data_IF_134150675060
#
_entry.id   IF_134150675060
#
_cell.length_a   1.000
_cell.length_b   1.000
_cell.length_c   1.000
_cell.angle_alpha   90.00
_cell.angle_beta   90.00
_cell.angle_gamma   90.00
#
_symmetry.space_group_name_H-M   'P 1'
#
loop_
_entity.id
_entity.type
_entity.pdbx_description
1 polymer ?
#
# COMPACT_ATOMS: atom_id res chain seq x y z
N UNK A 1 -43.63 45.72 -3.43
CA UNK A 1 -43.22 44.80 -1.91
C UNK A 1 -42.69 44.94 -1.53
N UNK A 2 -43.14 45.62 -0.18
CA UNK A 2 -42.26 45.94 1.04
C UNK A 2 -42.54 44.93 2.08
N UNK A 3 -41.35 44.87 2.80
CA UNK A 3 -40.77 44.21 4.21
C UNK A 3 -39.92 43.73 4.60
N UNK A 4 -39.23 44.63 5.12
CA UNK A 4 -38.67 44.63 6.24
C UNK A 4 -37.96 43.15 7.21
N UNK A 5 -36.87 43.77 7.68
CA UNK A 5 -36.04 43.94 8.86
C UNK A 5 -36.94 43.14 9.54
N UNK A 6 -35.47 42.09 10.83
CA UNK A 6 -35.46 42.18 11.96
C UNK A 6 -34.19 41.69 12.48
N UNK A 7 -33.08 42.24 13.12
CA UNK A 7 -32.01 41.37 14.27
C UNK A 7 -32.06 40.66 15.36
N UNK A 8 -31.36 39.96 15.78
CA UNK A 8 -31.49 39.95 17.37
C UNK A 8 -30.10 38.90 17.53
N UNK A 9 -29.90 39.79 18.21
CA UNK A 9 -28.56 39.36 19.38
C UNK A 9 -28.87 39.21 20.76
N UNK A 10 -27.94 38.10 20.81
CA UNK A 10 -28.13 37.92 22.72
C UNK A 10 -26.80 37.38 23.00
N UNK A 11 -26.44 38.10 23.62
CA UNK A 11 -24.61 38.21 24.80
C UNK A 11 -25.54 37.53 25.82
N UNK A 12 -24.80 36.50 26.54
CA UNK A 12 -24.77 36.60 28.24
C UNK A 12 -23.74 35.82 28.07
N UNK A 13 -22.66 36.41 29.19
CA UNK A 13 -21.65 36.19 30.10
C UNK A 13 -22.32 35.68 31.42
N UNK A 14 -21.59 34.74 32.54
CA UNK A 14 -21.25 35.18 33.74
C UNK A 14 -20.34 34.13 34.26
N UNK A 15 -19.35 34.71 35.12
CA UNK A 15 -18.02 33.77 35.48
C UNK A 15 -18.65 34.08 37.43
N UNK A 16 -17.54 32.94 38.18
CA UNK A 16 -17.42 32.42 38.88
C UNK A 16 -16.21 31.39 39.06
N UNK A 17 -14.74 31.66 39.86
CA UNK A 17 -14.52 32.26 40.68
C UNK A 17 -14.37 31.93 42.23
N UNK A 18 -12.88 31.19 42.40
CA UNK A 18 -12.75 30.78 43.52
C UNK A 18 -11.72 29.27 44.05
N UNK A 19 -10.31 29.42 44.37
CA UNK A 19 -9.62 30.11 45.48
C UNK A 19 -9.71 28.88 46.31
N UNK A 20 -8.76 28.02 46.96
CA UNK A 20 -7.35 28.32 46.99
C UNK A 20 -6.52 26.85 47.86
N UNK A 21 -5.10 27.61 47.71
CA UNK A 21 -3.79 27.57 48.61
C UNK A 21 -3.87 25.93 49.31
N UNK A 22 -2.50 25.26 49.96
CA UNK A 22 -1.64 25.84 50.18
C UNK A 22 -0.22 24.77 49.84
N UNK A 23 0.83 25.11 50.16
CA UNK A 23 2.28 24.39 50.64
C UNK A 23 3.39 23.73 50.03
N UNK A 24 4.54 24.09 49.80
CA UNK A 24 5.52 23.37 49.90
C UNK A 24 6.38 22.97 50.79
N UNK A 25 7.51 22.28 50.90
CA UNK A 25 8.70 22.51 50.20
C UNK A 25 9.67 20.76 49.89
N UNK A 26 10.61 20.67 48.93
CA UNK A 26 11.56 20.04 49.20
C UNK A 26 12.35 19.88 47.66
N UNK A 27 13.53 20.17 47.52
CA UNK A 27 14.58 19.98 46.79
C UNK A 27 15.36 19.29 47.10
N UNK A 28 16.99 18.75 46.76
CA UNK A 28 16.96 18.94 44.91
C UNK A 28 17.95 17.18 44.94
N UNK A 29 18.16 17.08 43.88
CA UNK A 29 19.42 16.50 43.16
C UNK A 29 19.29 17.01 41.49
N UNK A 30 20.59 17.32 40.87
CA UNK A 30 20.66 17.47 39.82
C UNK A 30 21.31 16.49 38.77
N UNK A 31 20.23 16.27 37.83
CA UNK A 31 21.80 16.67 36.39
C UNK A 31 21.20 17.91 35.17
N UNK A 32 22.31 17.85 35.18
CA UNK A 32 21.97 19.04 33.39
C UNK A 32 22.52 18.07 32.32
N UNK A 33 21.94 18.29 31.37
CA UNK A 33 22.91 18.69 29.80
C UNK A 33 22.10 18.53 29.09
N UNK A 34 22.55 19.93 27.94
CA UNK A 34 21.39 20.56 26.63
C UNK A 34 21.98 19.55 25.44
N UNK A 35 21.15 19.82 25.20
CA UNK A 35 21.51 20.85 23.21
C UNK A 35 20.33 20.43 22.43
N UNK A 36 20.10 21.48 22.35
CA UNK A 36 19.41 22.37 20.64
C UNK A 36 18.36 21.41 19.76
N UNK A 37 17.59 21.84 19.31
CA UNK A 37 16.87 21.38 18.24
C UNK A 37 17.48 22.39 16.58
N UNK A 38 17.92 21.73 15.85
CA UNK A 38 18.00 22.56 14.35
C UNK A 38 17.90 21.00 13.23
N UNK A 39 16.87 20.95 12.55
CA UNK A 39 16.65 20.82 11.01
C UNK A 39 17.67 19.82 10.00
N UNK A 40 17.37 18.85 9.42
CA UNK A 40 17.64 18.90 7.82
C UNK A 40 18.38 17.68 8.30
N UNK A 41 18.00 16.32 8.07
CA UNK A 41 18.82 14.60 7.42
C UNK A 41 17.73 13.56 6.44
N UNK A 42 17.66 13.65 5.57
CA UNK A 42 16.95 12.70 4.66
C UNK A 42 16.87 11.12 4.64
N UNK A 43 16.70 10.64 6.43
CA UNK A 43 17.41 9.18 6.37
C UNK A 43 16.27 8.29 5.82
N UNK A 44 16.10 8.27 4.29
CA UNK A 44 16.20 7.16 3.77
C UNK A 44 16.73 5.83 4.48
N UNK A 45 16.53 5.68 5.80
CA UNK A 45 16.70 3.63 6.15
C UNK A 45 16.35 2.81 5.37
N UNK A 46 17.56 2.52 4.96
CA UNK A 46 17.49 1.36 3.61
C UNK A 46 17.64 0.03 5.03
N UNK A 47 16.44 -0.42 5.40
CA UNK A 47 15.96 -1.40 5.72
C UNK A 47 16.96 -3.09 5.13
N UNK A 48 18.25 -3.35 5.40
CA UNK A 48 18.49 -4.36 5.35
C UNK A 48 17.60 -6.00 5.51
N UNK A 49 16.79 -6.06 5.17
CA UNK A 49 16.17 -7.59 5.21
C UNK A 49 17.18 -8.87 4.93
N UNK A 50 17.51 -9.75 6.35
CA UNK A 50 18.27 -10.41 6.51
C UNK A 50 17.41 -11.77 5.56
N UNK A 51 17.96 -13.05 5.01
CA UNK A 51 17.32 -13.97 4.28
C UNK A 51 16.22 -14.72 4.61
N UNK A 52 15.17 -15.05 4.52
CA UNK A 52 14.01 -15.47 5.26
C UNK A 52 14.45 -16.62 6.27
N UNK A 53 13.77 -16.36 7.36
CA UNK A 53 13.37 -17.56 8.82
C UNK A 53 12.69 -18.70 7.82
N UNK A 54 13.57 -20.17 7.97
CA UNK A 54 12.72 -21.06 7.99
C UNK A 54 10.78 -21.24 8.81
N UNK A 55 9.75 -21.65 8.55
CA UNK A 55 9.04 -21.95 8.98
C UNK A 55 8.04 -21.14 9.99
N UNK A 56 7.14 -20.38 9.95
CA UNK A 56 6.28 -20.13 10.79
C UNK A 56 4.55 -20.28 9.97
N UNK A 57 4.16 -20.86 10.91
CA UNK A 57 2.58 -21.27 10.51
C UNK A 57 1.90 -19.95 10.45
N UNK A 58 1.25 -19.96 8.72
CA UNK A 58 1.09 -18.26 8.37
C UNK A 58 -0.64 -18.69 8.71
N UNK A 59 -1.43 -17.76 9.56
CA UNK A 59 -2.44 -17.50 9.67
C UNK A 59 -3.04 -17.92 8.59
N UNK A 60 -3.87 -18.54 8.44
CA UNK A 60 -5.31 -19.10 7.18
C UNK A 60 -5.86 -17.29 6.83
N UNK A 61 -5.44 -17.33 6.04
CA UNK A 61 -5.85 -15.65 5.00
C UNK A 61 -6.56 -16.09 3.60
N UNK A 62 -6.80 -15.28 3.00
CA UNK A 62 -7.19 -15.61 1.52
C UNK A 62 -6.01 -16.00 1.03
N UNK A 63 -6.21 -17.09 0.44
CA UNK A 63 -4.47 -17.40 -0.45
C UNK A 63 -4.97 -17.08 -2.10
N UNK A 64 -4.25 -16.26 -2.70
CA UNK A 64 -4.52 -16.12 -4.20
C UNK A 64 -3.43 -16.65 -5.00
N UNK A 65 -3.78 -17.73 -5.24
CA UNK A 65 -2.54 -18.47 -6.25
C UNK A 65 -2.38 -16.99 -7.57
N UNK A 66 -0.99 -16.86 -7.50
CA UNK A 66 -0.86 -15.51 -8.93
C UNK A 66 -0.29 -16.42 -10.03
N UNK A 67 0.97 -17.36 -9.67
CA UNK A 67 1.18 -18.10 -10.87
C UNK A 67 1.93 -19.49 -10.18
N UNK A 68 1.64 -20.09 -11.31
CA UNK A 68 2.21 -21.67 -11.55
C UNK A 68 3.22 -21.60 -12.60
N UNK A 69 4.48 -21.56 -12.48
CA UNK A 69 5.60 -22.10 -13.48
C UNK A 69 5.82 -23.44 -13.43
N UNK A 70 6.64 -24.12 -14.33
CA UNK A 70 7.14 -25.33 -14.32
C UNK A 70 8.42 -25.10 -12.99
N UNK A 71 8.61 -24.49 -12.90
CA UNK A 71 10.03 -24.04 -11.92
C UNK A 71 9.88 -23.13 -10.65
N UNK A 72 8.55 -22.29 -10.15
CA UNK A 72 8.43 -21.77 -9.56
C UNK A 72 6.77 -21.28 -9.03
N UNK A 73 5.92 -21.51 -8.32
CA UNK A 73 4.49 -21.12 -7.88
C UNK A 73 4.84 -20.06 -7.02
N UNK A 74 3.63 -19.25 -7.14
CA UNK A 74 3.68 -17.64 -6.67
C UNK A 74 2.39 -17.74 -6.07
N UNK A 75 1.93 -16.99 -4.62
CA UNK A 75 1.10 -17.04 -3.86
C UNK A 75 1.18 -16.01 -3.32
N UNK A 76 -0.17 -15.20 -3.22
CA UNK A 76 -0.05 -13.82 -2.53
C UNK A 76 -0.99 -14.51 -1.31
N UNK A 77 -0.67 -14.20 0.43
CA UNK A 77 -1.71 -14.25 1.49
C UNK A 77 -2.05 -12.95 1.96
N UNK A 78 -3.25 -12.71 1.90
CA UNK A 78 -3.83 -11.49 2.73
C UNK A 78 -4.35 -12.08 4.00
N UNK A 79 -3.61 -10.93 4.78
CA UNK A 79 -3.91 -10.69 6.27
C UNK A 79 -5.72 -10.44 6.56
N UNK A 80 -6.29 -9.80 5.78
CA UNK A 80 -7.09 -9.06 5.68
C UNK A 80 -7.92 -9.00 4.24
N UNK A 81 -9.90 -9.79 4.49
CA UNK A 81 -10.11 -10.46 3.41
C UNK A 81 -10.56 -8.87 2.46
N UNK A 82 -11.13 -8.46 3.63
CA UNK A 82 -11.57 -7.29 2.73
C UNK A 82 -11.27 -6.08 3.69
N UNK A 83 -10.87 -4.93 3.22
CA UNK A 83 -10.31 -3.55 3.40
C UNK A 83 -11.38 -2.59 3.91
N UNK A 84 -11.50 -1.87 4.96
CA UNK A 84 -12.37 -1.37 5.56
C UNK A 84 -11.96 0.38 5.74
N UNK A 85 -11.94 1.39 4.36
CA UNK A 85 -11.96 2.40 4.66
C UNK A 85 -12.03 3.38 5.44
N UNK A 86 -11.53 3.04 6.67
CA UNK A 86 -11.89 3.97 7.99
C UNK A 86 -11.57 5.67 7.74
N UNK A 87 -13.23 6.13 7.70
CA UNK A 87 -13.34 8.08 8.04
C UNK A 87 -13.37 8.17 9.27
N UNK A 88 -12.16 7.66 10.12
CA UNK A 88 -12.53 8.11 11.49
C UNK A 88 -12.31 9.37 12.30
N UNK A 89 -12.88 9.92 13.14
CA UNK A 89 -12.62 11.48 13.81
C UNK A 89 -11.26 11.09 14.65
N UNK A 90 -10.40 9.98 14.54
CA UNK A 90 -9.10 9.65 15.25
C UNK A 90 -8.17 9.57 14.75
N UNK A 91 -7.31 10.08 14.56
CA UNK A 91 -5.89 10.28 14.04
C UNK A 91 -5.51 9.43 12.67
N UNK A 92 -5.72 8.29 12.47
CA UNK A 92 -5.79 7.28 11.32
C UNK A 92 -5.89 8.05 10.50
N UNK A 93 -4.78 8.18 9.38
CA UNK A 93 -4.74 9.30 8.41
C UNK A 93 -4.27 7.83 7.31
N UNK A 94 -4.12 7.08 7.38
CA UNK A 94 -3.65 5.44 6.98
C UNK A 94 -4.64 4.39 7.35
N UNK A 95 -5.03 3.21 6.11
CA UNK A 95 -5.54 2.32 6.47
C UNK A 95 -4.40 1.11 6.00
N UNK A 96 -3.44 0.05 6.98
CA UNK A 96 -2.80 -0.56 6.68
C UNK A 96 -3.29 -2.03 5.60
N UNK A 97 -2.32 -2.30 4.57
CA UNK A 97 -2.88 -3.55 3.81
C UNK A 97 -1.56 -4.33 4.29
N UNK A 98 -1.71 -5.57 4.54
CA UNK A 98 -0.75 -6.20 5.09
C UNK A 98 -0.93 -7.89 4.74
N UNK A 99 -0.06 -8.56 4.55
CA UNK A 99 0.05 -9.92 3.89
C UNK A 99 1.66 -10.41 3.55
N UNK A 100 1.89 -11.80 3.12
CA UNK A 100 2.94 -12.57 2.62
C UNK A 100 2.83 -12.82 1.33
N UNK A 101 3.81 -12.51 0.20
CA UNK A 101 3.65 -12.97 -1.11
C UNK A 101 5.11 -14.31 -0.65
N UNK A 102 4.39 -15.11 -1.27
CA UNK A 102 5.02 -16.57 -1.00
C UNK A 102 5.33 -17.43 -2.28
N UNK A 103 6.80 -17.89 -2.40
CA UNK A 103 7.15 -18.08 -3.65
C UNK A 103 7.82 -19.51 -3.74
N UNK A 104 7.61 -20.63 -4.03
CA UNK A 104 7.64 -21.97 -3.72
C UNK A 104 8.75 -22.61 -5.32
N UNK A 105 9.87 -22.28 -4.91
CA UNK A 105 10.70 -22.58 -6.54
C UNK A 105 11.11 -23.81 -5.84
N UNK A 106 10.81 -24.98 -7.23
CA UNK A 106 10.73 -26.13 -7.62
C UNK A 106 12.32 -26.34 -8.19
N UNK A 107 12.29 -25.65 -8.75
CA UNK A 107 13.94 -25.67 -9.56
C UNK A 107 14.59 -24.73 -9.21
N UNK A 108 16.32 -24.51 -9.38
CA UNK A 108 17.04 -23.45 -9.42
C UNK A 108 16.58 -22.57 -10.40
N UNK A 109 16.31 -21.15 -10.19
CA UNK A 109 15.98 -19.81 -11.11
C UNK A 109 16.63 -18.70 -10.98
N UNK A 110 17.23 -18.11 -11.68
CA UNK A 110 17.70 -16.69 -11.77
C UNK A 110 16.82 -15.97 -11.71
N UNK A 111 16.80 -15.22 -10.56
CA UNK A 111 15.73 -13.99 -10.42
C UNK A 111 16.84 -12.98 -9.48
N UNK A 112 16.26 -11.99 -10.73
CA UNK A 112 17.13 -10.59 -10.10
C UNK A 112 16.84 -9.63 -8.85
N UNK A 113 14.99 -9.28 -9.07
CA UNK A 113 14.32 -8.58 -8.66
C UNK A 113 12.50 -9.56 -8.43
N UNK A 114 12.18 -8.54 -7.21
CA UNK A 114 10.81 -9.45 -7.08
C UNK A 114 10.32 -7.99 -6.45
N UNK A 115 9.01 -7.82 -7.64
CA UNK A 115 8.28 -6.19 -7.47
C UNK A 115 6.66 -7.20 -7.07
N UNK A 116 6.40 -6.14 -5.88
CA UNK A 116 4.87 -6.21 -5.32
C UNK A 116 4.37 -4.80 -5.55
N UNK A 117 3.39 -4.10 -6.31
CA UNK A 117 2.59 -3.10 -6.18
C UNK A 117 1.76 -3.40 -5.70
N UNK A 118 1.14 -2.38 -5.03
CA UNK A 118 -0.33 -2.22 -4.87
C UNK A 118 -0.79 -0.83 -5.94
N UNK A 119 -1.98 -1.10 -5.99
CA UNK A 119 -2.11 -0.23 -7.43
C UNK A 119 -3.41 0.16 -6.90
N UNK A 120 -4.33 1.57 -7.49
CA UNK A 120 -5.60 1.76 -7.82
C UNK A 120 -5.66 2.50 -9.20
N UNK A 121 -7.09 2.11 -9.88
CA UNK A 121 -6.88 2.95 -10.99
C UNK A 121 -8.50 3.55 -11.34
N UNK A 122 -8.59 4.21 -11.74
CA UNK A 122 -9.77 4.99 -11.82
C UNK A 122 -10.17 4.85 -13.88
N UNK A 123 -10.66 4.20 -13.84
CA UNK A 123 -11.28 3.67 -15.49
C UNK A 123 -12.78 4.56 -15.52
N UNK A 124 -12.34 5.78 -16.41
CA UNK A 124 -13.48 6.47 -16.96
C UNK A 124 -14.11 5.72 -18.47
N UNK A 125 -15.52 6.09 -18.40
CA UNK A 125 -16.09 5.97 -19.75
C UNK A 125 -16.74 6.88 -20.30
N UNK A 126 -16.53 7.39 -21.51
CA UNK A 126 -16.95 8.63 -22.20
C UNK A 126 -18.16 7.92 -23.20
N UNK A 127 -19.18 8.81 -23.15
CA UNK A 127 -20.15 8.34 -23.98
C UNK A 127 -20.81 10.00 -25.26
N UNK A 128 -21.21 9.60 -26.34
CA UNK A 128 -21.13 11.13 -26.93
C UNK A 128 -21.96 11.62 -26.27
N UNK A 129 -22.45 12.70 -26.47
CA UNK A 129 -23.03 13.58 -26.10
C UNK A 129 -24.66 13.62 -26.66
N UNK A 130 -24.58 13.00 -28.08
CA UNK A 130 -25.80 13.05 -28.63
C UNK A 130 -26.74 11.54 -28.82
N UNK A 131 -25.95 10.64 -28.07
CA UNK A 131 -26.08 9.60 -27.91
C UNK A 131 -26.56 9.36 -26.19
N UNK A 132 -27.54 7.74 -26.57
CA UNK A 132 -27.72 7.57 -24.93
C UNK A 132 -26.46 7.23 -24.70
N UNK A 133 -26.21 6.75 -23.13
CA UNK A 133 -24.74 5.55 -22.66
C UNK A 133 -25.27 4.45 -23.11
N UNK A 134 -24.49 3.90 -23.73
CA UNK A 134 -24.94 2.24 -24.68
C UNK A 134 -23.05 1.61 -24.16
N UNK A 135 -22.92 1.27 -23.27
CA UNK A 135 -21.55 0.48 -23.55
C UNK A 135 -21.09 -0.53 -24.27
N UNK A 136 -21.90 -0.58 -25.35
CA UNK A 136 -21.29 -1.36 -26.43
C UNK A 136 -21.28 -0.54 -27.78
N UNK A 137 -21.54 0.51 -27.49
CA UNK A 137 -21.44 1.80 -28.52
C UNK A 137 -20.19 1.81 -28.90
N UNK A 138 -19.33 1.76 -30.56
CA UNK A 138 -17.88 1.79 -30.68
C UNK A 138 -17.53 3.42 -31.00
N UNK A 139 -17.98 4.42 -30.39
CA UNK A 139 -18.04 5.79 -30.48
C UNK A 139 -17.99 5.86 -28.75
N UNK A 140 -17.26 4.61 -27.96
CA UNK A 140 -16.58 4.99 -26.59
C UNK A 140 -15.29 5.10 -26.28
N UNK A 141 -14.85 6.52 -25.71
CA UNK A 141 -13.55 6.16 -25.01
C UNK A 141 -13.53 5.91 -23.52
N UNK A 142 -12.86 5.01 -23.63
CA UNK A 142 -12.08 4.62 -22.10
C UNK A 142 -10.75 5.33 -21.83
N UNK A 143 -10.85 5.66 -20.68
CA UNK A 143 -9.83 6.52 -20.08
C UNK A 143 -9.03 6.07 -18.87
N UNK A 144 -7.91 5.38 -18.57
CA UNK A 144 -7.45 5.27 -16.88
C UNK A 144 -6.74 5.66 -16.47
N UNK A 145 -6.52 5.99 -15.15
CA UNK A 145 -5.78 6.90 -14.46
C UNK A 145 -5.24 6.20 -13.12
N UNK A 146 -4.14 6.21 -12.57
CA UNK A 146 -3.38 5.49 -11.72
C UNK A 146 -4.27 6.95 -10.50
N UNK A 147 -5.09 6.73 -9.42
CA UNK A 147 -4.88 7.19 -8.30
C UNK A 147 -4.17 7.28 -6.78
N UNK A 148 -4.08 5.42 -6.89
CA UNK A 148 -2.96 5.69 -6.11
C UNK A 148 -1.61 4.72 -6.71
N UNK A 149 -0.53 4.54 -5.73
CA UNK A 149 0.59 3.58 -6.69
C UNK A 149 1.57 3.17 -5.44
N UNK A 150 2.02 1.98 -4.76
CA UNK A 150 3.21 1.51 -3.75
C UNK A 150 3.52 0.53 -4.13
N UNK A 151 4.68 0.79 -4.08
CA UNK A 151 6.24 -0.57 -4.81
C UNK A 151 6.50 -1.12 -3.32
N UNK A 152 6.85 -2.06 -3.05
CA UNK A 152 7.77 -3.28 -2.25
C UNK A 152 8.87 -4.01 -3.30
N UNK A 153 10.00 -3.79 -3.43
CA UNK A 153 11.13 -4.49 -3.82
C UNK A 153 12.19 -5.34 -3.38
N UNK A 154 11.88 -6.58 -3.90
CA UNK A 154 13.11 -7.01 -2.97
C UNK A 154 14.06 -7.32 -4.16
N UNK A 155 15.99 -7.65 -3.70
CA UNK A 155 16.53 -7.83 -4.63
C UNK A 155 17.15 -9.33 -3.81
N UNK A 156 17.74 -9.98 -4.98
CA UNK A 156 18.02 -11.18 -4.74
C UNK A 156 19.75 -11.11 -4.46
N UNK A 157 20.11 -10.61 -3.48
CA UNK A 157 21.73 -10.83 -2.96
C UNK A 157 21.88 -8.84 -3.10
N UNK A 158 21.64 -8.12 -2.13
CA UNK A 158 21.99 -7.19 -2.38
C UNK A 158 23.58 -6.38 -2.62
N UNK A 159 24.36 -6.93 -2.68
CA UNK A 159 25.91 -6.76 -3.26
C UNK A 159 26.44 -6.51 -4.58
N UNK A 160 26.67 -5.38 -4.83
CA UNK A 160 27.50 -5.66 -6.40
C UNK A 160 27.94 -6.90 -6.89
N UNK A 161 27.50 -7.32 -7.81
CA UNK A 161 27.53 -8.77 -8.52
C UNK A 161 26.79 -9.84 -8.08
N UNK A 162 25.66 -9.91 -8.38
CA UNK A 162 25.04 -11.38 -8.98
C UNK A 162 25.79 -11.87 -10.03
N UNK A 163 26.95 -13.04 -9.56
CA UNK A 163 27.43 -13.94 -10.41
C UNK A 163 27.00 -14.74 -11.15
N UNK A 164 27.04 -15.30 -12.06
CA UNK A 164 26.35 -15.75 -13.30
C UNK A 164 26.00 -17.15 -12.58
N UNK A 165 26.47 -17.80 -11.68
CA UNK A 165 26.06 -19.05 -10.97
C UNK A 165 24.94 -18.75 -9.77
N UNK A 166 24.34 -17.04 -9.43
CA UNK A 166 23.95 -17.20 -8.46
C UNK A 166 22.32 -17.58 -8.93
N UNK A 167 21.75 -18.54 -8.48
CA UNK A 167 20.37 -19.03 -8.64
C UNK A 167 19.60 -19.33 -6.92
N UNK A 168 18.36 -18.48 -7.22
CA UNK A 168 17.58 -18.98 -6.19
C UNK A 168 17.53 -20.51 -5.95
N UNK A 169 17.60 -20.93 -4.40
CA UNK A 169 17.88 -22.66 -4.71
C UNK A 169 16.22 -22.52 -4.12
N UNK A 170 16.08 -24.11 -4.77
CA UNK A 170 15.41 -24.50 -4.38
C UNK A 170 14.44 -24.23 -2.70
N UNK A 171 13.07 -24.53 -2.66
CA UNK A 171 12.61 -24.13 -1.42
C UNK A 171 11.28 -23.25 -1.73
N UNK A 172 10.82 -22.86 -0.20
CA UNK A 172 9.93 -21.98 0.31
C UNK A 172 10.31 -20.79 0.67
N UNK A 173 10.12 -19.56 -0.06
CA UNK A 173 10.45 -18.21 0.19
C UNK A 173 9.13 -17.24 0.68
N UNK A 174 9.32 -16.88 1.93
CA UNK A 174 7.93 -16.25 2.20
C UNK A 174 8.89 -14.31 2.21
N UNK A 175 7.61 -13.55 1.64
CA UNK A 175 8.63 -11.65 2.15
C UNK A 175 6.59 -11.14 2.66
N UNK A 176 7.02 -10.84 4.18
CA UNK A 176 5.97 -9.91 4.12
C UNK A 176 5.92 -8.91 3.84
N UNK A 177 4.50 -8.10 3.46
CA UNK A 177 4.92 -6.79 2.87
C UNK A 177 3.45 -5.80 3.99
N UNK A 178 3.63 -5.12 3.82
CA UNK A 178 2.85 -3.70 4.38
C UNK A 178 2.53 -2.74 3.34
N UNK A 179 1.26 -2.17 3.09
CA UNK A 179 1.13 -0.76 2.39
C UNK A 179 0.07 0.05 3.02
N UNK A 180 0.30 1.44 2.95
CA UNK A 180 0.05 2.28 3.35
C UNK A 180 -1.02 2.86 3.08
N UNK A 181 -2.52 2.36 2.87
CA UNK A 181 -3.80 3.17 1.97
C UNK A 181 -3.87 4.63 2.92
N UNK A 182 -3.84 5.59 1.76
CA UNK A 182 -4.70 7.17 2.67
C UNK A 182 -6.06 6.98 2.40
N UNK A 183 -6.63 7.07 4.03
CA UNK A 183 -8.36 7.03 3.90
C UNK A 183 -9.23 7.91 3.66
N UNK A 184 -8.28 8.46 2.50
CA UNK A 184 -9.22 9.61 1.22
C UNK A 184 -9.12 9.26 -0.27
N UNK A 185 -8.93 7.98 -0.16
CA UNK A 185 -9.16 6.96 -2.06
C UNK A 185 -10.45 7.10 -1.93
N UNK A 186 -10.81 6.91 -2.89
CA UNK A 186 -12.50 7.16 -3.52
C UNK A 186 -12.74 5.18 -3.27
N UNK A 187 -14.21 4.50 -2.60
CA UNK A 187 -14.27 3.06 -2.27
C UNK A 187 -14.24 2.46 -3.85
N UNK A 188 -14.14 1.52 -3.84
CA UNK A 188 -14.25 0.37 -5.08
C UNK A 188 -15.56 0.67 -5.49
N UNK A 189 -15.82 0.79 -6.93
CA UNK A 189 -16.56 0.65 -7.34
C UNK A 189 -17.35 0.65 -9.03
N UNK A 190 -18.18 0.46 -9.57
CA UNK A 190 -18.56 -0.12 -10.97
C UNK A 190 -19.77 0.15 -11.55
N UNK A 191 -19.81 0.96 -12.42
CA UNK A 191 -21.12 1.67 -13.03
C UNK A 191 -21.18 1.59 -14.48
N UNK A 192 -22.19 2.08 -15.22
CA UNK A 192 -21.61 2.47 -17.08
C UNK A 192 -20.72 3.37 -17.42
N UNK A 193 -20.51 4.50 -16.35
CA UNK A 193 -19.34 5.45 -16.89
C UNK A 193 -17.98 5.23 -16.36
N UNK A 194 -17.57 4.20 -15.75
CA UNK A 194 -16.56 3.75 -15.09
C UNK A 194 -16.35 2.76 -14.07
N UNK A 195 -15.37 2.91 -13.82
CA UNK A 195 -14.80 1.89 -12.22
C UNK A 195 -13.61 2.15 -11.54
N UNK A 196 -13.80 1.95 -10.18
CA UNK A 196 -12.71 2.59 -9.10
C UNK A 196 -12.42 0.79 -8.94
N UNK A 197 -10.67 0.85 -8.59
CA UNK A 197 -10.27 -0.70 -8.76
C UNK A 197 -8.79 -0.76 -7.83
N UNK A 198 -8.76 -1.37 -7.33
CA UNK A 198 -7.63 -1.74 -6.29
C UNK A 198 -7.27 -2.92 -6.56
N UNK A 199 -6.17 -3.42 -6.74
CA UNK A 199 -5.29 -4.50 -7.03
C UNK A 199 -3.78 -4.82 -6.56
N UNK A 200 -3.47 -6.03 -6.33
CA UNK A 200 -1.68 -6.09 -6.20
C UNK A 200 -1.44 -6.96 -7.70
N UNK A 201 -0.28 -6.08 -7.67
CA UNK A 201 0.54 -6.62 -9.03
C UNK A 201 1.93 -7.21 -8.53
N UNK A 202 2.78 -8.66 -8.48
CA UNK A 202 3.63 -8.74 -8.83
C UNK A 202 4.50 -9.22 -10.00
N UNK A 203 5.84 -8.82 -10.02
CA UNK A 203 6.33 -9.11 -11.20
C UNK A 203 7.66 -9.46 -10.78
N UNK A 204 8.04 -10.79 -11.23
CA UNK A 204 9.07 -11.56 -11.15
C UNK A 204 10.10 -11.06 -12.36
N UNK A 205 11.42 -10.52 -11.90
CA UNK A 205 11.96 -10.34 -13.00
C UNK A 205 13.77 -10.88 -12.93
N UNK A 206 13.59 -11.76 -14.18
CA UNK A 206 14.83 -12.56 -13.86
C UNK A 206 15.92 -11.81 -14.20
N UNK A 207 17.05 -12.36 -13.80
CA UNK A 207 18.62 -11.86 -14.80
C UNK A 207 18.90 -12.24 -15.93
N UNK A 208 18.81 -10.98 -16.85
CA UNK A 208 18.96 -11.04 -17.90
C UNK A 208 20.58 -11.39 -18.29
N UNK A 209 20.52 -12.59 -19.22
CA UNK A 209 21.61 -13.18 -20.02
C UNK A 209 21.19 -13.16 -21.29
N UNK A 210 22.05 -13.19 -22.00
CA UNK A 210 21.47 -12.99 -24.11
C UNK A 210 20.04 -13.88 -24.34
N UNK A 211 20.28 -15.07 -23.90
CA UNK A 211 19.63 -16.55 -23.93
C UNK A 211 18.27 -16.44 -23.38
N UNK A 212 17.99 -15.98 -22.13
CA UNK A 212 17.52 -16.02 -21.26
C UNK A 212 15.82 -15.06 -21.16
N UNK A 213 16.02 -13.73 -21.97
CA UNK A 213 15.20 -12.88 -22.52
C UNK A 213 13.37 -13.66 -22.97
N UNK A 214 14.27 -15.30 -23.87
CA UNK A 214 12.56 -15.49 -24.39
C UNK A 214 11.78 -16.58 -23.47
N UNK A 215 12.08 -16.84 -21.93
CA UNK A 215 12.17 -17.92 -21.46
C UNK A 215 11.27 -17.13 -19.78
N UNK A 216 11.61 -16.46 -19.35
CA UNK A 216 10.71 -15.99 -18.31
C UNK A 216 10.54 -14.43 -18.87
N UNK A 217 9.24 -14.31 -18.99
CA UNK A 217 8.65 -13.09 -19.68
C UNK A 217 8.33 -12.31 -17.89
N UNK A 218 8.26 -11.33 -18.07
CA UNK A 218 8.00 -10.43 -16.72
C UNK A 218 6.38 -10.34 -16.62
N UNK A 219 6.06 -11.47 -15.83
CA UNK A 219 4.36 -11.95 -15.67
C UNK A 219 4.00 -10.69 -14.83
N UNK A 220 3.11 -10.30 -15.19
CA UNK A 220 2.10 -8.89 -14.47
C UNK A 220 1.00 -9.76 -14.09
N UNK A 221 1.09 -9.61 -12.53
CA UNK A 221 -0.38 -10.90 -12.15
C UNK A 221 -0.99 -9.83 -10.70
N UNK A 222 -2.35 -9.85 -11.41
CA UNK A 222 -2.98 -8.56 -10.52
C UNK A 222 -4.18 -9.63 -9.63
N UNK A 223 -4.26 -9.19 -7.99
CA UNK A 223 -5.45 -9.74 -7.36
C UNK A 223 -6.15 -8.53 -7.30
N UNK A 224 -7.67 -8.61 -7.46
CA UNK A 224 -8.44 -7.73 -6.90
C UNK A 224 -8.71 -7.52 -5.65
N UNK A 225 -8.41 -6.37 -4.65
CA UNK A 225 -9.17 -6.21 -3.40
C UNK A 225 -10.35 -5.45 -3.32
N UNK A 226 -11.27 -5.56 -2.44
CA UNK A 226 -12.55 -5.16 -2.29
C UNK A 226 -12.07 -4.13 -1.28
N UNK A 227 -12.24 -2.78 -1.58
CA UNK A 227 -12.16 -1.63 -0.68
C UNK A 227 -13.27 -1.03 -0.87
#
# INVERSE_FOLDING_TARGET
MNLSKQERILKSDSSSSGLSSNRSPGTPILVASTSNVSTRSSDNSLYTVQSPFEHYDVPQGSDFQLLSTSRFDLSLKMLDKILYLRKGDQNSKFTPVRGYLSINVRKPVRISTICLQFNGELNIIMFPKDLPPNPSSPHIKTSSFPIFTQTRTWKYKNNHKVLENDYFPKGLFTYPFQFLIPNNIPESMSNIFGSTNYFLSVTVNPVSTSITKALLSTQELKASLPI
#
